data_IF_842199435044
#
_entry.id   IF_842199435044
#
_cell.length_a   1.000
_cell.length_b   1.000
_cell.length_c   1.000
_cell.angle_alpha   90.00
_cell.angle_beta   90.00
_cell.angle_gamma   90.00
#
_symmetry.space_group_name_H-M   'P 1'
#
loop_
_entity.id
_entity.type
_entity.pdbx_description
1 polymer ?
#
# COMPACT_ATOMS: atom_id res chain seq x y z
N UNK A 1 -30.92 7.44 0.17
CA UNK A 1 -29.95 7.07 -0.18
C UNK A 1 -28.45 7.59 -0.12
N UNK A 2 -27.45 6.64 0.87
CA UNK A 2 -26.21 7.54 1.24
C UNK A 2 -25.59 8.04 0.20
N UNK A 3 -25.17 9.31 0.12
CA UNK A 3 -24.08 9.74 -0.66
C UNK A 3 -23.20 8.94 -1.56
N UNK A 4 -22.55 8.04 -0.82
CA UNK A 4 -21.79 6.93 -1.27
C UNK A 4 -22.54 6.39 -2.03
N UNK A 5 -23.74 5.70 -1.50
CA UNK A 5 -24.16 4.80 -2.67
C UNK A 5 -24.87 5.16 -3.78
N UNK A 6 -25.43 6.16 -3.73
CA UNK A 6 -26.03 6.88 -5.25
C UNK A 6 -24.66 7.22 -6.38
N UNK A 7 -23.64 7.79 -5.80
CA UNK A 7 -22.14 8.28 -6.08
C UNK A 7 -21.94 6.91 -6.76
N UNK A 8 -21.41 5.64 -6.19
CA UNK A 8 -21.15 4.57 -6.56
C UNK A 8 -22.17 4.02 -7.41
N UNK A 9 -23.29 3.57 -7.56
CA UNK A 9 -24.30 3.80 -7.90
C UNK A 9 -24.24 3.85 -9.64
N UNK A 10 -24.20 5.34 -9.59
CA UNK A 10 -23.93 6.08 -11.03
C UNK A 10 -22.70 6.14 -11.83
N UNK A 11 -21.52 5.89 -10.46
CA UNK A 11 -20.05 5.24 -10.89
C UNK A 11 -19.99 4.29 -11.73
N UNK A 12 -20.82 3.40 -11.67
CA UNK A 12 -21.09 1.87 -12.35
C UNK A 12 -21.86 1.79 -13.54
N UNK A 13 -22.68 2.50 -13.69
CA UNK A 13 -23.45 2.86 -14.68
C UNK A 13 -22.62 3.19 -16.28
N UNK A 14 -21.19 2.89 -16.44
CA UNK A 14 -20.39 3.00 -17.55
C UNK A 14 -19.96 1.63 -18.10
N UNK A 15 -19.80 1.14 -17.04
CA UNK A 15 -19.36 -0.59 -17.23
C UNK A 15 -17.75 -0.69 -17.75
N UNK A 16 -17.03 0.21 -17.59
CA UNK A 16 -15.96 0.90 -17.16
C UNK A 16 -14.91 0.12 -16.14
N UNK A 17 -13.78 -0.29 -16.97
CA UNK A 17 -12.36 -1.44 -16.31
C UNK A 17 -11.85 -0.02 -14.62
N UNK A 18 -12.47 -0.38 -13.53
CA UNK A 18 -11.52 0.51 -12.45
C UNK A 18 -10.06 -0.52 -12.68
N UNK A 19 -9.25 0.35 -12.43
CA UNK A 19 -7.82 -0.24 -12.71
C UNK A 19 -7.10 0.18 -11.16
N UNK A 20 -7.31 0.91 -10.56
CA UNK A 20 -6.87 1.57 -9.54
C UNK A 20 -7.93 2.56 -8.60
N UNK A 21 -7.64 2.57 -7.52
CA UNK A 21 -8.65 3.30 -7.00
C UNK A 21 -7.78 3.84 -6.02
N UNK A 22 -8.17 5.23 -5.19
CA UNK A 22 -8.29 5.48 -4.05
C UNK A 22 -8.97 6.16 -3.13
N UNK A 23 -8.83 6.83 -2.00
CA UNK A 23 -9.69 7.66 -1.11
C UNK A 23 -8.83 8.19 -0.15
N UNK A 24 -9.76 9.15 -0.08
CA UNK A 24 -9.19 10.83 0.96
C UNK A 24 -10.07 10.99 1.71
N UNK A 25 -10.53 10.65 3.20
CA UNK A 25 -11.25 10.84 4.04
C UNK A 25 -11.48 12.54 4.67
N UNK A 26 -10.23 13.27 4.52
CA UNK A 26 -10.46 14.24 4.52
C UNK A 26 -10.96 15.25 4.08
N UNK A 27 -11.13 15.02 2.79
CA UNK A 27 -12.31 15.62 1.81
C UNK A 27 -13.06 15.10 1.11
N UNK A 28 -13.05 13.77 1.89
CA UNK A 28 -14.36 12.55 1.23
C UNK A 28 -14.60 12.43 -0.30
N UNK A 29 -13.10 12.33 -0.63
CA UNK A 29 -13.42 12.30 -2.11
C UNK A 29 -12.46 10.30 -2.33
N UNK A 30 -13.58 10.24 -3.30
CA UNK A 30 -13.30 8.24 -4.16
C UNK A 30 -12.49 8.84 -5.43
N UNK A 31 -11.53 8.40 -6.00
CA UNK A 31 -10.44 8.13 -6.74
C UNK A 31 -10.48 6.83 -7.55
N UNK A 32 -11.02 6.74 -8.65
CA UNK A 32 -11.05 6.15 -9.79
C UNK A 32 -10.12 6.10 -10.96
N UNK A 33 -9.28 5.24 -11.02
CA UNK A 33 -8.36 5.05 -12.54
C UNK A 33 -8.88 4.20 -13.13
N UNK A 34 -10.04 4.76 -14.12
CA UNK A 34 -10.84 3.64 -15.23
C UNK A 34 -9.80 3.85 -16.51
N UNK A 35 -10.19 2.82 -17.08
CA UNK A 35 -9.80 2.59 -18.27
C UNK A 35 -10.76 2.45 -19.50
N UNK A 36 -10.94 3.28 -20.11
CA UNK A 36 -11.95 3.31 -21.72
C UNK A 36 -11.84 1.45 -22.69
N UNK A 37 -12.60 1.58 -23.59
CA UNK A 37 -12.50 0.24 -24.60
C UNK A 37 -11.16 0.07 -25.27
N UNK A 38 -10.61 1.57 -25.47
CA UNK A 38 -9.12 1.38 -26.08
C UNK A 38 -8.09 1.53 -25.35
N UNK A 39 -8.50 0.94 -23.88
CA UNK A 39 -7.36 1.08 -22.77
C UNK A 39 -7.03 2.66 -22.37
N UNK A 40 -7.35 3.80 -22.90
CA UNK A 40 -7.00 5.33 -22.31
C UNK A 40 -7.55 5.79 -21.18
N UNK A 41 -6.72 5.83 -20.37
CA UNK A 41 -7.03 5.84 -18.87
C UNK A 41 -7.85 7.56 -18.77
N UNK A 42 -8.27 7.28 -17.79
CA UNK A 42 -8.59 8.76 -17.36
C UNK A 42 -9.08 8.87 -15.48
N UNK A 43 -9.24 9.83 -15.01
CA UNK A 43 -9.52 9.88 -13.81
C UNK A 43 -10.97 10.28 -13.52
N UNK A 44 -11.73 9.24 -12.85
CA UNK A 44 -13.09 10.03 -11.96
C UNK A 44 -13.01 10.10 -11.17
N UNK A 45 -13.77 10.98 -10.37
CA UNK A 45 -13.67 11.71 -8.91
C UNK A 45 -14.56 11.32 -8.44
N UNK A 46 -15.40 10.90 -7.62
CA UNK A 46 -17.10 10.99 -6.67
C UNK A 46 -16.88 11.28 -5.37
N UNK A 47 -17.25 13.02 -5.49
CA UNK A 47 -16.65 13.94 -4.48
C UNK A 47 -18.45 13.55 -3.84
N UNK A 48 -18.24 12.97 -2.53
CA UNK A 48 -19.08 12.46 -1.52
C UNK A 48 -19.56 13.84 -0.67
N UNK A 49 -19.09 14.84 -0.96
CA UNK A 49 -19.58 16.00 0.05
C UNK A 49 -20.27 17.26 -0.75
N UNK A 50 -20.14 17.41 -1.83
CA UNK A 50 -20.68 17.87 -3.01
C UNK A 50 -21.91 17.03 -3.64
N UNK A 51 -21.74 15.86 -3.97
CA UNK A 51 -22.58 15.02 -4.45
C UNK A 51 -22.39 14.57 -5.97
N UNK A 52 -21.32 15.38 -5.99
CA UNK A 52 -20.95 14.89 -7.63
C UNK A 52 -20.29 13.94 -8.21
N UNK A 53 -20.23 13.65 -9.45
CA UNK A 53 -19.14 12.58 -10.28
C UNK A 53 -18.61 13.76 -11.20
N UNK A 54 -16.64 13.72 -11.28
CA UNK A 54 -16.21 14.75 -12.02
C UNK A 54 -15.19 13.47 -13.05
N UNK A 55 -15.20 13.91 -14.36
CA UNK A 55 -14.13 13.07 -15.06
C UNK A 55 -13.11 14.00 -15.33
N UNK A 56 -11.66 13.46 -15.24
CA UNK A 56 -10.53 14.54 -15.72
C UNK A 56 -10.08 13.42 -16.55
N UNK A 57 -10.11 14.30 -18.43
CA UNK A 57 -9.36 13.36 -19.06
C UNK A 57 -7.73 13.94 -19.01
N UNK A 58 -6.67 13.31 -19.30
CA UNK A 58 -5.94 13.49 -19.39
C UNK A 58 -5.19 14.38 -20.46
N UNK A 59 -4.49 15.16 -20.51
CA UNK A 59 -4.02 16.19 -21.94
C UNK A 59 -3.16 15.46 -22.97
N UNK A 60 -2.10 14.44 -22.11
CA UNK A 60 -1.58 13.37 -23.05
C UNK A 60 -2.34 12.59 -22.62
N UNK A 61 -2.95 11.28 -23.69
CA UNK A 61 -3.19 10.27 -23.85
C UNK A 61 -2.36 9.29 -22.81
N UNK A 62 -2.87 8.37 -22.28
CA UNK A 62 -2.06 7.26 -21.41
C UNK A 62 -2.74 6.08 -21.15
N UNK A 63 -2.38 4.96 -21.63
CA UNK A 63 -2.96 3.56 -22.14
C UNK A 63 -2.84 2.87 -21.34
N UNK A 64 -3.05 2.16 -20.45
CA UNK A 64 -3.05 0.82 -19.62
C UNK A 64 -2.35 -0.50 -20.43
N UNK A 65 -1.47 -0.78 -20.27
CA UNK A 65 -0.97 -2.47 -21.28
C UNK A 65 -1.61 -3.32 -20.39
N UNK A 66 -1.76 -4.39 -20.87
CA UNK A 66 -1.88 -5.69 -20.52
C UNK A 66 -0.86 -5.96 -19.91
N UNK A 67 -0.98 -6.36 -18.37
CA UNK A 67 0.34 -6.56 -17.22
C UNK A 67 1.10 -5.56 -17.25
N UNK A 68 0.71 -4.68 -17.27
CA UNK A 68 1.26 -3.18 -17.35
C UNK A 68 1.47 -3.39 -15.45
N UNK A 69 2.18 -2.87 -14.55
CA UNK A 69 1.85 -2.18 -13.62
C UNK A 69 1.24 -0.80 -13.33
N UNK A 70 0.90 -0.47 -12.50
CA UNK A 70 -0.50 0.90 -12.74
C UNK A 70 -0.38 1.33 -10.89
N UNK A 71 0.05 2.21 -10.54
CA UNK A 71 0.24 2.88 -9.32
C UNK A 71 -0.70 4.22 -9.61
N UNK A 72 -1.47 4.08 -8.96
CA UNK A 72 -2.19 5.37 -8.65
C UNK A 72 -2.86 5.74 -7.36
N UNK A 73 -2.27 7.38 -7.23
CA UNK A 73 -2.47 7.70 -5.11
C UNK A 73 -2.94 9.36 -5.49
N UNK A 74 -3.75 9.67 -4.95
CA UNK A 74 -3.91 11.32 -4.07
C UNK A 74 -3.06 12.04 -3.43
N UNK A 75 -2.36 12.85 -4.36
CA UNK A 75 -1.16 13.35 -3.78
C UNK A 75 -1.44 14.54 -2.99
N UNK A 76 -2.68 15.45 -3.35
CA UNK A 76 -3.33 16.17 -2.47
C UNK A 76 -4.58 16.34 -3.06
N UNK A 77 -5.12 17.88 -2.54
CA UNK A 77 -6.74 18.02 -2.91
C UNK A 77 -6.68 18.45 -4.79
N UNK A 78 -5.32 18.96 -5.30
CA UNK A 78 -5.36 19.32 -6.36
C UNK A 78 -4.64 18.39 -7.20
N UNK A 79 -3.77 17.48 -7.06
CA UNK A 79 -2.58 16.65 -7.78
C UNK A 79 -3.23 15.01 -7.69
N UNK A 80 -2.87 13.85 -8.67
CA UNK A 80 -2.52 12.21 -8.50
C UNK A 80 -1.04 12.54 -9.07
N UNK A 81 -0.99 11.31 -8.71
CA UNK A 81 0.74 10.21 -9.00
C UNK A 81 -0.18 9.46 -9.72
N UNK A 82 0.41 8.93 -10.92
CA UNK A 82 0.18 7.99 -11.98
C UNK A 82 1.44 7.71 -11.84
N UNK A 83 1.87 6.18 -11.94
CA UNK A 83 2.65 4.93 -12.39
C UNK A 83 2.53 4.76 -13.71
N UNK A 84 2.62 4.39 -14.87
CA UNK A 84 2.85 3.47 -15.72
C UNK A 84 3.88 3.07 -16.48
N UNK A 85 3.90 1.74 -16.30
CA UNK A 85 5.39 1.01 -16.60
C UNK A 85 6.50 2.13 -16.07
N UNK A 86 7.59 2.24 -16.72
CA UNK A 86 8.27 3.46 -16.48
C UNK A 86 8.67 4.65 -16.17
N UNK A 87 7.12 5.55 -16.39
CA UNK A 87 6.80 6.43 -15.96
C UNK A 87 5.78 7.14 -15.68
N UNK A 88 6.54 7.94 -14.78
CA UNK A 88 5.86 8.73 -13.26
C UNK A 88 5.19 10.08 -13.97
N UNK A 89 3.83 10.08 -13.59
CA UNK A 89 3.03 11.29 -13.93
C UNK A 89 2.83 12.21 -12.47
N UNK A 90 2.90 13.81 -12.49
CA UNK A 90 2.07 14.12 -12.08
C UNK A 90 0.79 14.98 -12.92
N UNK A 91 -0.37 14.40 -11.82
CA UNK A 91 -1.57 14.84 -12.77
C UNK A 91 -2.34 16.16 -11.89
N UNK A 92 -2.58 16.84 -12.35
CA UNK A 92 -3.54 18.23 -11.79
C UNK A 92 -4.96 17.72 -11.52
N UNK A 93 -6.08 18.81 -11.05
CA UNK A 93 -7.32 18.08 -11.18
C UNK A 93 -7.80 18.50 -12.84
N UNK A 94 -6.96 19.14 -13.73
CA UNK A 94 -7.57 19.97 -14.95
C UNK A 94 -7.09 18.59 -15.79
N UNK A 95 -6.14 17.54 -15.48
CA UNK A 95 -5.74 16.84 -16.42
C UNK A 95 -4.40 17.18 -17.24
N UNK A 96 -3.90 18.37 -16.69
CA UNK A 96 -2.15 18.28 -17.10
C UNK A 96 -1.47 17.45 -16.74
N UNK A 97 -0.43 17.34 -17.25
CA UNK A 97 0.32 16.43 -16.93
C UNK A 97 1.68 17.84 -16.16
N UNK A 98 2.06 17.93 -14.88
CA UNK A 98 2.22 19.36 -14.93
C UNK A 98 4.30 18.48 -14.43
N UNK A 99 4.07 17.18 -14.45
CA UNK A 99 5.40 16.91 -14.53
C UNK A 99 5.78 15.59 -14.67
N UNK A 100 6.82 14.90 -15.71
CA UNK A 100 7.06 13.84 -16.19
C UNK A 100 8.27 13.39 -16.08
N UNK A 101 8.66 12.35 -14.98
CA UNK A 101 10.01 11.54 -15.11
C UNK A 101 9.75 10.29 -15.66
N UNK A 102 10.54 9.89 -16.61
CA UNK A 102 10.97 8.38 -17.58
C UNK A 102 12.13 8.59 -17.23
N UNK A 103 11.92 7.07 -16.43
CA UNK A 103 13.55 6.17 -16.31
C UNK A 103 13.65 5.93 -17.69
N UNK A 104 15.60 6.24 -17.54
CA UNK A 104 15.57 5.66 -18.86
C UNK A 104 16.42 4.41 -18.99
N UNK A 105 15.21 3.48 -19.85
CA UNK A 105 15.25 2.12 -20.17
C UNK A 105 15.91 1.06 -19.29
N UNK A 106 16.25 1.42 -17.86
CA UNK A 106 16.96 0.12 -17.80
C UNK A 106 15.67 -0.76 -17.00
N UNK A 107 15.75 -2.05 -16.99
CA UNK A 107 14.89 -2.58 -17.24
C UNK A 107 14.68 -2.95 -15.12
N UNK A 108 13.69 -2.52 -15.47
CA UNK A 108 12.79 -1.54 -14.02
C UNK A 108 13.28 -3.33 -12.85
N UNK A 109 14.44 -2.21 -12.00
CA UNK A 109 14.34 -2.73 -10.34
C UNK A 109 13.50 -1.73 -9.76
N UNK A 110 12.35 -0.42 -10.46
CA UNK A 110 11.85 0.29 -10.49
C UNK A 110 10.49 -0.27 -9.81
N UNK A 111 10.36 -1.69 -9.91
CA UNK A 111 9.05 -2.18 -9.28
C UNK A 111 8.73 -1.95 -7.76
N UNK A 112 9.62 -2.00 -7.41
CA UNK A 112 9.07 -1.68 -5.82
C UNK A 112 9.01 -0.69 -4.93
N UNK A 113 8.47 0.22 -5.42
CA UNK A 113 8.20 1.37 -4.70
C UNK A 113 6.91 1.92 -3.82
N UNK A 114 7.13 2.45 -2.52
CA UNK A 114 5.90 2.25 -1.16
C UNK A 114 5.63 3.88 -1.25
N UNK A 115 4.56 3.81 -1.48
CA UNK A 115 3.40 5.04 -1.18
C UNK A 115 3.12 5.44 -0.11
N UNK A 116 3.45 6.39 0.63
CA UNK A 116 3.15 7.29 1.73
C UNK A 116 2.87 8.06 1.63
N UNK A 117 1.71 9.12 2.34
CA UNK A 117 0.54 10.25 2.27
C UNK A 117 1.74 11.29 1.08
N UNK A 118 2.64 11.45 1.75
CA UNK A 118 3.44 12.44 1.03
C UNK A 118 4.68 11.93 0.28
N UNK A 119 5.04 10.88 -0.09
CA UNK A 119 6.34 10.50 -0.42
C UNK A 119 6.46 9.16 -1.13
N UNK A 120 6.98 9.11 -2.09
CA UNK A 120 7.65 7.59 -2.85
C UNK A 120 8.45 7.26 -2.23
N UNK A 121 8.75 5.85 -1.57
CA UNK A 121 9.89 5.27 -1.27
C UNK A 121 9.98 4.27 -2.01
N UNK A 122 12.13 4.04 -2.50
CA UNK A 122 12.66 3.09 -3.61
C UNK A 122 13.20 2.59 -2.87
N UNK A 123 13.61 1.31 -3.41
CA UNK A 123 14.44 0.41 -2.57
C UNK A 123 16.33 0.91 -2.95
N UNK A 124 16.84 2.11 -3.66
CA UNK A 124 17.71 2.46 -3.62
C UNK A 124 17.74 3.66 -2.74
N UNK A 125 16.92 3.82 -1.98
CA UNK A 125 16.88 4.78 -0.72
C UNK A 125 16.46 5.80 -0.86
N UNK A 126 15.69 5.95 -1.84
CA UNK A 126 15.60 7.40 -2.68
C UNK A 126 14.22 7.90 -1.90
N UNK A 127 13.97 8.59 -1.36
CA UNK A 127 12.17 9.46 -1.09
C UNK A 127 11.96 10.25 -2.54
N UNK A 128 10.84 10.00 -2.97
CA UNK A 128 10.26 11.59 -4.03
C UNK A 128 9.78 12.04 -2.89
N UNK A 129 9.39 13.58 -2.75
CA UNK A 129 8.15 14.17 -2.92
C UNK A 129 7.26 14.32 -3.56
N UNK A 130 5.76 13.97 -3.23
CA UNK A 130 5.00 14.53 -4.40
C UNK A 130 4.62 15.71 -4.41
N UNK A 131 5.18 16.69 -3.31
CA UNK A 131 4.74 18.21 -4.06
C UNK A 131 5.47 18.71 -4.68
N UNK A 132 7.22 18.43 -4.85
CA UNK A 132 7.58 18.78 -5.77
C UNK A 132 8.13 18.04 -7.02
N UNK A 133 8.27 17.00 -6.80
CA UNK A 133 9.05 15.73 -7.42
C UNK A 133 10.17 15.73 -7.22
N UNK A 134 10.61 15.88 -5.90
CA UNK A 134 12.31 16.17 -5.46
C UNK A 134 12.64 14.50 -5.15
N UNK A 135 13.90 14.21 -5.76
CA UNK A 135 14.17 12.86 -5.21
C UNK A 135 15.33 13.25 -3.97
N UNK A 136 15.49 12.76 -3.21
CA UNK A 136 15.96 12.94 -1.98
C UNK A 136 16.69 11.60 -1.61
N UNK A 137 17.93 11.13 -1.90
CA UNK A 137 18.95 10.17 -1.00
C UNK A 137 19.09 9.89 0.02
N UNK A 138 18.67 8.91 0.71
CA UNK A 138 18.56 8.64 2.10
C UNK A 138 19.78 7.59 2.95
N UNK A 139 20.94 7.49 1.96
CA UNK A 139 22.52 6.65 2.50
C UNK A 139 22.62 7.07 3.46
N UNK A 140 23.14 8.61 3.90
CA UNK A 140 23.61 9.19 4.82
C UNK A 140 22.87 8.69 6.24
N UNK A 141 21.65 8.90 5.67
CA UNK A 141 20.38 8.59 7.05
C UNK A 141 20.55 7.03 7.62
N UNK A 142 20.79 6.30 6.52
CA UNK A 142 21.30 4.78 7.12
C UNK A 142 22.15 4.36 7.38
N UNK A 143 23.39 5.11 6.63
CA UNK A 143 24.81 4.84 7.68
C UNK A 143 24.71 5.35 8.91
N UNK A 144 24.40 6.41 9.33
CA UNK A 144 24.42 7.04 10.32
C UNK A 144 23.40 6.12 11.70
N UNK A 145 22.19 5.73 11.15
CA UNK A 145 21.16 5.46 11.99
C UNK A 145 21.44 4.14 12.43
N UNK A 146 22.11 3.22 11.27
CA UNK A 146 22.36 1.67 11.20
C UNK A 146 23.66 1.19 10.82
N UNK A 147 24.69 2.17 10.78
CA UNK A 147 26.20 1.26 10.22
C UNK A 147 26.65 0.09 11.30
N UNK A 148 26.39 0.26 12.73
CA UNK A 148 26.49 -0.49 13.34
C UNK A 148 26.29 -1.57 13.63
N UNK A 149 25.07 -2.18 12.54
CA UNK A 149 24.71 -3.53 12.62
C UNK A 149 24.91 -4.57 10.95
N UNK A 150 25.87 -3.80 9.91
CA UNK A 150 26.47 -4.84 8.95
C UNK A 150 25.68 -4.99 8.13
N UNK A 151 24.56 -4.25 7.74
CA UNK A 151 23.97 -4.75 7.09
C UNK A 151 24.49 -4.96 5.11
N UNK A 152 23.91 -5.93 4.43
CA UNK A 152 24.57 -6.01 2.94
C UNK A 152 23.42 -5.31 2.22
N UNK A 153 22.15 -5.36 2.16
CA UNK A 153 20.97 -5.25 1.25
C UNK A 153 20.22 -5.15 1.59
N UNK A 154 19.18 -4.23 1.28
CA UNK A 154 17.86 -4.06 1.43
C UNK A 154 17.33 -4.83 0.43
N UNK A 155 16.10 -5.68 0.93
CA UNK A 155 15.44 -6.36 0.46
C UNK A 155 13.94 -6.08 0.64
N UNK A 156 13.30 -5.37 -0.65
CA UNK A 156 11.92 -5.08 -0.38
C UNK A 156 11.30 -6.33 -1.38
N UNK A 157 10.48 -7.37 -0.57
CA UNK A 157 9.87 -7.79 -1.03
C UNK A 157 8.36 -7.34 -2.03
N UNK A 158 8.33 -7.18 -3.21
CA UNK A 158 7.91 -6.33 -4.07
C UNK A 158 6.23 -6.84 -4.55
N UNK A 159 5.82 -7.68 -3.69
CA UNK A 159 4.49 -8.46 -3.89
C UNK A 159 3.11 -7.33 -3.01
N UNK A 160 3.56 -6.87 -2.34
CA UNK A 160 2.28 -6.75 -0.65
C UNK A 160 3.01 -5.42 -0.14
N UNK A 161 1.69 -4.71 -0.11
CA UNK A 161 1.61 -3.23 0.39
C UNK A 161 2.00 -3.22 1.45
N UNK A 162 3.38 -2.69 1.57
CA UNK A 162 3.15 -2.21 3.01
C UNK A 162 2.44 -1.48 3.12
N UNK A 163 2.17 -1.69 4.40
CA UNK A 163 1.18 -0.95 4.84
C UNK A 163 1.49 0.48 5.64
N UNK A 164 1.71 1.34 4.92
CA UNK A 164 1.78 3.11 5.91
C UNK A 164 0.60 2.56 6.40
N UNK A 165 0.70 2.91 7.21
CA UNK A 165 -1.14 3.65 7.85
C UNK A 165 -0.71 5.23 6.69
N UNK A 166 -1.89 5.25 5.21
CA UNK A 166 -1.40 5.94 4.74
C UNK A 166 -1.99 7.23 5.26
N UNK A 167 -2.48 7.85 6.46
CA UNK A 167 -2.64 8.58 7.49
C UNK A 167 -1.16 9.26 8.21
N UNK A 168 -0.44 8.51 8.43
CA UNK A 168 0.58 8.48 9.35
C UNK A 168 2.44 9.10 8.75
N UNK A 169 2.51 9.28 7.67
CA UNK A 169 3.77 8.51 6.80
C UNK A 169 4.97 7.97 7.56
N UNK A 170 4.56 6.33 8.29
CA UNK A 170 4.86 5.58 8.65
C UNK A 170 5.84 4.30 7.02
N UNK A 171 6.88 4.18 7.46
CA UNK A 171 7.51 3.17 6.43
C UNK A 171 8.03 1.81 7.20
N UNK A 172 7.72 0.93 6.93
CA UNK A 172 7.93 -0.30 7.60
C UNK A 172 9.55 -0.66 6.45
N UNK A 173 10.69 -0.88 7.55
CA UNK A 173 11.84 -1.37 6.09
C UNK A 173 12.12 -2.56 6.96
N UNK A 174 12.81 -4.05 6.32
CA UNK A 174 13.26 -4.87 6.38
C UNK A 174 15.50 -4.75 6.18
N UNK A 175 15.69 -4.50 6.85
CA UNK A 175 17.33 -4.87 6.88
C UNK A 175 18.00 -6.03 6.93
N UNK A 176 18.41 -6.35 5.85
CA UNK A 176 19.62 -7.76 6.06
C UNK A 176 20.98 -7.98 6.50
N UNK A 177 21.31 -8.82 8.06
CA UNK A 177 22.78 -8.86 8.06
C UNK A 177 23.55 -9.57 7.01
N UNK A 178 25.06 -8.91 6.61
CA UNK A 178 26.07 -9.24 6.01
C UNK A 178 26.14 -11.31 6.43
N UNK A 179 26.27 -11.11 7.52
CA UNK A 179 26.84 -12.51 8.02
C UNK A 179 26.58 -13.04 8.89
N UNK A 180 25.35 -13.40 9.00
CA UNK A 180 24.60 -14.11 9.70
C UNK A 180 24.21 -15.28 9.55
N UNK A 181 23.77 -16.46 9.83
CA UNK A 181 23.21 -18.10 9.09
C UNK A 181 21.36 -17.28 9.82
N UNK A 182 20.67 -17.93 8.81
CA UNK A 182 19.64 -17.60 8.10
C UNK A 182 18.32 -17.72 8.43
N UNK A 183 17.00 -16.72 8.85
CA UNK A 183 17.19 -15.20 7.89
C UNK A 183 16.79 -14.09 9.08
N UNK A 184 18.25 -13.85 9.66
CA UNK A 184 18.46 -12.66 10.78
C UNK A 184 18.37 -11.10 9.87
N UNK A 185 17.38 -10.72 10.37
CA UNK A 185 17.06 -9.39 9.89
C UNK A 185 16.68 -8.43 10.75
N UNK A 186 16.37 -6.95 10.28
CA UNK A 186 16.05 -6.11 11.33
C UNK A 186 14.45 -5.40 10.67
N UNK A 187 13.60 -5.76 11.88
CA UNK A 187 12.52 -5.07 11.20
C UNK A 187 12.48 -3.39 11.59
N UNK A 188 12.71 -2.41 10.97
CA UNK A 188 12.50 -1.25 11.16
C UNK A 188 11.14 -0.24 10.82
N UNK A 189 10.66 0.52 11.77
CA UNK A 189 9.58 1.49 11.31
C UNK A 189 10.30 2.66 11.68
N UNK A 190 9.71 3.04 10.67
CA UNK A 190 9.92 4.70 10.18
C UNK A 190 9.32 5.73 10.00
N UNK A 191 9.22 7.01 10.76
CA UNK A 191 8.08 7.85 10.64
C UNK A 191 8.65 8.97 9.79
N UNK A 192 8.44 9.37 8.25
CA UNK A 192 8.89 10.17 7.66
C UNK A 192 8.06 11.39 7.70
N UNK A 193 8.68 12.13 8.58
CA UNK A 193 7.84 13.85 8.25
C UNK A 193 8.79 14.54 7.46
N UNK A 194 9.90 14.67 7.06
CA UNK A 194 10.36 15.11 5.84
C UNK A 194 11.43 14.29 5.36
N UNK A 195 12.60 14.85 4.38
CA UNK A 195 13.76 13.76 3.68
C UNK A 195 14.71 14.43 5.18
N UNK A 196 14.88 15.66 5.61
CA UNK A 196 15.64 16.01 6.83
C UNK A 196 15.46 15.33 7.95
N UNK A 197 14.10 14.92 8.60
CA UNK A 197 13.61 14.25 9.57
C UNK A 197 13.04 12.83 9.55
N UNK A 198 13.31 11.91 9.59
CA UNK A 198 13.44 11.08 9.57
C UNK A 198 13.29 10.15 10.83
N UNK A 199 11.98 9.45 11.80
CA UNK A 199 12.19 9.17 13.09
C UNK A 199 12.21 7.86 13.21
N UNK A 200 13.44 6.87 13.80
CA UNK A 200 13.72 6.11 13.99
C UNK A 200 12.56 5.40 14.85
N UNK A 201 10.91 4.81 15.08
CA UNK A 201 10.22 4.45 15.94
C UNK A 201 10.56 3.40 16.68
N UNK A 202 11.20 2.69 15.80
CA UNK A 202 11.03 1.01 16.63
C UNK A 202 11.97 0.25 15.76
N UNK A 203 12.89 -0.54 15.96
CA UNK A 203 13.86 -1.54 15.70
C UNK A 203 14.36 -3.04 16.27
N UNK A 204 13.51 -3.84 15.85
CA UNK A 204 13.83 -5.15 16.32
C UNK A 204 14.17 -6.20 15.62
N UNK A 205 15.40 -6.96 15.64
CA UNK A 205 15.48 -8.12 15.00
C UNK A 205 14.73 -9.56 14.85
N UNK A 206 14.25 -10.07 14.19
CA UNK A 206 13.61 -11.16 13.52
C UNK A 206 14.67 -12.08 13.08
N UNK A 207 14.41 -13.35 13.84
CA UNK A 207 15.34 -14.75 13.24
C UNK A 207 14.44 -15.34 12.08
N UNK A 208 13.30 -15.05 11.70
CA UNK A 208 12.52 -15.74 10.67
C UNK A 208 11.46 -15.04 10.00
N UNK A 209 11.78 -14.31 9.31
CA UNK A 209 10.38 -13.34 8.56
C UNK A 209 10.66 -13.77 7.13
N UNK A 210 8.90 -14.52 6.98
CA UNK A 210 8.82 -15.00 5.92
C UNK A 210 8.17 -13.77 4.28
N UNK A 211 7.17 -14.31 4.19
CA UNK A 211 6.29 -13.59 3.55
C UNK A 211 5.18 -12.32 3.89
N UNK A 212 4.59 -11.93 3.14
CA UNK A 212 3.08 -11.17 3.87
C UNK A 212 3.17 -10.63 5.48
N UNK A 213 3.75 -10.00 5.83
CA UNK A 213 3.78 -9.16 6.90
C UNK A 213 3.16 -7.83 6.91
N UNK A 214 2.24 -7.30 8.23
CA UNK A 214 1.76 -6.24 8.26
C UNK A 214 1.67 -5.65 9.81
N UNK A 215 1.89 -4.52 10.04
CA UNK A 215 1.76 -4.03 11.13
C UNK A 215 0.93 -3.90 11.89
N UNK A 216 0.17 -3.83 12.81
CA UNK A 216 -0.84 -3.07 13.80
C UNK A 216 -1.30 -1.41 13.57
N UNK A 217 -2.16 -1.06 13.83
CA UNK A 217 -2.54 0.37 13.33
C UNK A 217 -1.64 0.98 14.72
N UNK A 218 -1.67 0.28 15.96
CA UNK A 218 -0.94 0.66 17.42
C UNK A 218 0.59 1.10 17.13
N UNK A 219 1.13 0.25 16.15
CA UNK A 219 2.66 0.17 15.88
C UNK A 219 2.86 -1.06 17.33
N UNK A 220 2.14 -1.97 17.60
CA UNK A 220 2.83 -2.70 19.08
C UNK A 220 2.72 -3.89 18.43
N UNK A 221 2.44 -4.35 17.03
CA UNK A 221 2.15 -5.71 17.13
C UNK A 221 2.66 -5.81 15.46
N UNK A 222 3.19 -7.25 14.84
CA UNK A 222 3.85 -7.72 13.72
C UNK A 222 3.03 -8.82 13.49
N UNK A 223 2.03 -9.26 12.10
CA UNK A 223 1.33 -10.24 11.52
C UNK A 223 2.08 -10.57 10.52
N UNK A 224 2.68 -11.86 10.46
CA UNK A 224 3.55 -12.26 9.11
C UNK A 224 3.79 -13.74 8.88
N UNK A 225 4.02 -14.26 7.58
CA UNK A 225 4.18 -15.89 7.70
C UNK A 225 5.53 -15.91 8.01
N UNK A 226 5.92 -17.09 7.75
CA UNK A 226 7.16 -17.55 7.92
C UNK A 226 8.30 -17.83 6.22
N UNK A 227 9.60 -17.90 6.50
CA UNK A 227 9.74 -18.16 5.05
C UNK A 227 10.58 -19.83 5.14
N UNK A 228 10.11 -20.62 3.88
CA UNK A 228 10.36 -22.07 3.63
C UNK A 228 10.09 -23.06 4.99
N UNK A 229 8.46 -22.73 5.49
CA UNK A 229 8.32 -23.86 5.96
C UNK A 229 7.16 -25.09 5.52
N UNK A 230 6.70 -25.96 5.46
CA UNK A 230 5.38 -26.51 4.96
C UNK A 230 4.07 -25.84 5.85
N UNK A 231 4.20 -24.90 6.68
CA UNK A 231 3.44 -24.27 7.52
C UNK A 231 3.01 -22.96 6.75
N UNK A 232 2.19 -22.99 6.53
CA UNK A 232 1.59 -21.59 5.51
C UNK A 232 0.43 -21.06 6.87
N UNK A 233 0.98 -21.23 7.80
CA UNK A 233 0.23 -20.44 8.94
C UNK A 233 0.68 -18.88 8.80
N UNK A 234 -0.16 -17.93 9.45
CA UNK A 234 -0.04 -16.50 9.55
C UNK A 234 0.40 -16.51 11.38
N UNK A 235 1.21 -15.98 11.60
CA UNK A 235 1.93 -15.68 13.27
C UNK A 235 1.48 -14.13 13.35
N UNK A 236 1.14 -14.03 14.75
CA UNK A 236 0.79 -12.43 15.07
C UNK A 236 1.63 -12.00 16.61
N UNK A 237 2.14 -11.29 16.19
CA UNK A 237 3.27 -10.73 17.40
C UNK A 237 3.38 -9.76 17.89
N UNK A 238 3.66 -9.41 19.36
CA UNK A 238 4.07 -7.93 19.79
C UNK A 238 5.33 -7.41 19.38
N UNK A 239 5.73 -6.49 19.33
CA UNK A 239 6.70 -5.56 19.11
C UNK A 239 7.18 -5.04 20.51
N UNK A 240 8.51 -5.97 20.84
CA UNK A 240 8.73 -5.84 22.67
C UNK A 240 10.13 -5.29 22.73
N UNK A 241 10.56 -4.98 21.86
CA UNK A 241 12.55 -4.24 22.00
C UNK A 241 13.58 -5.73 22.73
N UNK A 242 12.73 -6.31 23.34
CA UNK A 242 13.51 -7.80 23.77
C UNK A 242 13.20 -8.81 22.99
N UNK A 243 14.43 -9.60 22.86
CA UNK A 243 14.24 -10.48 21.65
C UNK A 243 13.36 -11.06 21.16
N UNK A 244 13.11 -11.41 20.14
CA UNK A 244 12.36 -12.01 19.11
C UNK A 244 12.05 -13.76 19.17
N UNK A 245 12.80 -14.12 20.42
CA UNK A 245 12.63 -15.44 20.53
C UNK A 245 11.50 -16.19 21.68
N UNK A 246 10.65 -15.84 22.03
CA UNK A 246 10.42 -16.64 23.34
C UNK A 246 8.47 -15.62 23.30
N UNK A 247 7.89 -14.83 22.89
CA UNK A 247 6.69 -14.36 22.94
C UNK A 247 5.89 -15.20 22.03
N UNK A 248 4.63 -15.04 22.46
CA UNK A 248 3.48 -15.75 22.21
C UNK A 248 3.14 -15.91 21.16
N UNK A 249 2.35 -16.42 20.07
CA UNK A 249 1.94 -16.23 19.00
C UNK A 249 0.67 -17.01 18.54
N UNK A 250 -0.28 -15.65 17.77
CA UNK A 250 -1.18 -16.50 17.37
C UNK A 250 -1.18 -16.72 16.28
N UNK A 251 -2.18 -18.02 15.72
CA UNK A 251 -1.77 -18.80 14.63
C UNK A 251 -2.87 -18.99 14.14
N UNK A 252 -3.03 -18.74 12.46
CA UNK A 252 -3.90 -18.78 11.56
C UNK A 252 -3.93 -19.73 10.57
N UNK A 253 -4.31 -20.83 10.42
CA UNK A 253 -4.19 -21.90 9.36
C UNK A 253 -4.97 -21.65 8.10
N UNK A 254 -4.07 -20.26 7.30
CA UNK A 254 -4.59 -20.53 6.15
C UNK A 254 -3.65 -20.08 5.16
N UNK A 255 -3.71 -20.44 3.73
CA UNK A 255 -3.20 -20.22 2.76
C UNK A 255 -3.91 -18.41 2.54
N UNK A 256 -3.31 -17.61 3.27
CA UNK A 256 -3.80 -16.32 2.96
C UNK A 256 -3.22 -14.76 3.13
N UNK A 257 -3.57 -13.60 2.64
CA UNK A 257 -2.61 -12.54 2.99
C UNK A 257 -3.03 -11.52 3.96
N UNK A 258 -2.64 -11.68 4.80
CA UNK A 258 -2.50 -10.10 5.72
C UNK A 258 -2.85 -8.76 4.65
N UNK A 259 -3.76 -8.11 4.84
CA UNK A 259 -4.09 -6.51 4.60
C UNK A 259 -5.01 -5.88 5.08
N UNK A 260 -4.81 -5.99 6.63
CA UNK A 260 -5.34 -4.90 7.63
C UNK A 260 -5.34 -5.84 8.91
N UNK A 261 -4.97 -4.95 10.24
CA UNK A 261 -5.24 -5.42 11.06
C UNK A 261 -4.97 -4.16 12.35
N UNK A 262 -5.70 -4.32 13.43
CA UNK A 262 -6.11 -3.60 14.39
C UNK A 262 -5.46 -4.22 15.44
N UNK A 263 -6.37 -3.36 16.77
CA UNK A 263 -6.47 -3.87 18.17
C UNK A 263 -8.03 -4.38 18.32
N UNK A 264 -8.60 -4.71 17.37
CA UNK A 264 -10.17 -5.77 17.38
C UNK A 264 -10.11 -6.22 16.29
N UNK A 265 -9.56 -6.11 15.18
CA UNK A 265 -9.86 -7.12 13.89
C UNK A 265 -8.99 -7.29 13.28
N UNK A 266 -8.83 -8.21 12.31
CA UNK A 266 -7.93 -8.32 11.02
C UNK A 266 -8.67 -8.44 9.51
N UNK A 267 -7.77 -8.35 8.69
CA UNK A 267 -8.47 -8.53 7.49
C UNK A 267 -7.15 -9.85 6.49
N UNK A 268 -8.01 -10.90 6.09
CA UNK A 268 -7.59 -11.60 4.95
C UNK A 268 -8.06 -11.40 3.64
N UNK A 269 -7.15 -11.67 2.96
CA UNK A 269 -7.07 -11.67 0.97
C UNK A 269 -6.98 -13.30 0.59
N UNK A 270 -7.85 -13.24 -0.23
CA UNK A 270 -7.51 -14.51 -1.09
C UNK A 270 -7.76 -14.58 -2.20
N UNK A 271 -7.40 -14.87 -3.23
CA UNK A 271 -7.47 -14.99 -4.78
C UNK A 271 -9.28 -14.15 -5.06
N UNK A 272 -10.02 -15.04 -5.04
CA UNK A 272 -11.62 -14.48 -4.78
C UNK A 272 -12.34 -14.11 -3.70
N UNK A 273 -11.70 -13.72 -2.78
CA UNK A 273 -12.60 -13.29 -1.17
C UNK A 273 -11.69 -12.08 -0.25
N UNK A 274 -12.43 -11.00 0.72
CA UNK A 274 -11.87 -10.89 1.52
C UNK A 274 -12.86 -11.42 2.73
N UNK A 275 -11.91 -11.55 4.13
CA UNK A 275 -12.11 -11.96 5.04
C UNK A 275 -12.36 -11.15 6.31
N UNK A 276 -13.08 -11.11 6.77
CA UNK A 276 -12.94 -10.34 8.08
C UNK A 276 -13.37 -11.07 9.44
N UNK A 277 -12.16 -10.78 10.76
CA UNK A 277 -12.02 -11.74 11.54
C UNK A 277 -12.17 -10.59 12.70
N UNK A 278 -13.10 -11.00 13.58
CA UNK A 278 -12.93 -10.36 15.60
C UNK A 278 -11.19 -11.24 15.91
N UNK A 279 -10.85 -9.99 16.36
CA UNK A 279 -9.16 -10.58 16.85
C UNK A 279 -9.47 -11.43 18.11
N UNK A 280 -10.37 -10.82 19.09
CA UNK A 280 -10.66 -11.71 20.40
C UNK A 280 -10.51 -13.19 20.49
N UNK A 281 -11.42 -13.14 19.45
CA UNK A 281 -11.18 -15.00 19.32
C UNK A 281 -11.32 -15.57 17.76
N UNK A 282 -10.87 -15.17 16.82
CA UNK A 282 -10.23 -15.27 15.55
C UNK A 282 -11.98 -15.80 15.15
N UNK A 283 -12.69 -15.47 15.09
CA UNK A 283 -14.33 -15.45 14.71
C UNK A 283 -14.25 -14.75 13.37
N UNK A 284 -14.50 -15.23 12.35
CA UNK A 284 -15.35 -14.58 11.02
C UNK A 284 -16.76 -13.62 11.10
N UNK A 285 -16.37 -12.52 10.78
CA UNK A 285 -16.84 -11.85 11.14
C UNK A 285 -17.92 -11.54 9.69
N UNK A 286 -16.96 -11.59 8.63
CA UNK A 286 -17.72 -10.93 7.11
C UNK A 286 -16.83 -11.66 6.33
N UNK A 287 -17.20 -12.30 4.97
CA UNK A 287 -16.68 -12.86 4.14
C UNK A 287 -17.44 -12.13 3.05
N UNK A 288 -16.53 -11.54 1.72
CA UNK A 288 -16.54 -10.69 1.21
C UNK A 288 -16.45 -10.98 0.02
N UNK A 289 -16.87 -11.72 -1.35
CA UNK A 289 -16.46 -11.83 -2.94
C UNK A 289 -15.90 -10.54 -3.72
N UNK A 290 -14.65 -10.93 -4.02
CA UNK A 290 -14.30 -9.94 -5.02
C UNK A 290 -13.62 -10.65 -6.50
N UNK A 291 -13.46 -9.56 -7.55
CA UNK A 291 -12.74 -10.28 -8.33
C UNK A 291 -11.57 -10.37 -8.39
N UNK A 292 -11.03 -11.39 -9.03
CA UNK A 292 -9.74 -11.80 -8.85
C UNK A 292 -8.36 -10.98 -9.63
N UNK A 293 -7.85 -10.52 -8.66
CA UNK A 293 -6.80 -9.44 -8.71
C UNK A 293 -7.53 -8.23 -8.66
N UNK A 294 -8.43 -7.71 -8.49
CA UNK A 294 -9.22 -6.74 -8.69
C UNK A 294 -8.32 -5.68 -7.64
N UNK A 295 -8.29 -4.04 -8.03
CA UNK A 295 -8.42 -3.09 -6.84
C UNK A 295 -8.67 -3.37 -5.58
N UNK A 296 -8.63 -3.10 -4.52
CA UNK A 296 -9.09 -2.73 -2.72
C UNK A 296 -8.55 -1.64 -2.25
N UNK A 297 -9.02 -0.96 -1.67
CA UNK A 297 -8.03 0.04 -0.92
C UNK A 297 -8.82 0.06 0.80
N UNK A 298 -8.49 0.14 1.63
CA UNK A 298 -8.20 0.36 3.05
C UNK A 298 -7.81 1.48 3.50
N UNK A 299 -8.83 2.01 4.24
CA UNK A 299 -8.78 3.34 4.64
C UNK A 299 -9.73 3.79 5.67
N UNK A 300 -9.24 3.31 6.93
CA UNK A 300 -10.31 3.77 8.27
C UNK A 300 -10.85 2.67 8.35
N UNK A 301 -11.93 2.48 8.61
CA UNK A 301 -13.07 1.44 8.90
C UNK A 301 -13.53 1.25 7.64
N UNK A 302 -13.24 1.29 6.56
CA UNK A 302 -13.87 1.44 5.30
C UNK A 302 -12.68 0.57 4.30
N UNK A 303 -13.58 -0.81 3.75
CA UNK A 303 -12.95 -1.67 2.39
C UNK A 303 -13.72 -0.79 1.21
N UNK A 304 -12.79 -0.54 -0.02
CA UNK A 304 -13.25 -0.47 -1.33
C UNK A 304 -12.63 -1.47 -1.67
N UNK A 305 -13.91 -2.04 -2.88
CA UNK A 305 -13.68 -3.64 -2.95
C UNK A 305 -14.09 -3.50 -4.41
N UNK A 306 -13.89 -4.18 -5.67
CA UNK A 306 -14.13 -4.36 -7.09
C UNK A 306 -15.19 -5.60 -6.46
N UNK A 307 -16.03 -6.05 -7.37
CA UNK A 307 -16.92 -6.87 -7.63
C UNK A 307 -17.70 -6.84 -8.78
N UNK A 308 -17.80 -7.75 -9.65
CA UNK A 308 -18.47 -7.79 -11.25
C UNK A 308 -18.11 -6.86 -12.08
N UNK A 309 -16.55 -6.07 -12.14
CA UNK A 309 -16.41 -5.09 -12.35
C UNK A 309 -17.33 -3.56 -11.95
N UNK A 310 -17.52 -3.89 -10.73
CA UNK A 310 -18.45 -2.47 -10.14
C UNK A 310 -17.77 -2.38 -8.51
N UNK A 311 -17.43 -1.07 -8.48
CA UNK A 311 -16.55 -0.52 -6.93
C UNK A 311 -18.10 -0.48 -5.77
N UNK A 312 -17.63 -1.07 -4.90
CA UNK A 312 -18.51 -1.40 -4.24
C UNK A 312 -17.59 -1.22 -2.50
N UNK A 313 -18.59 -1.05 -1.19
CA UNK A 313 -17.61 -0.67 -0.14
C UNK A 313 -18.69 -1.52 1.23
N UNK A 314 -17.26 -1.59 2.16
CA UNK A 314 -18.14 -1.80 3.02
C UNK A 314 -17.51 -0.94 4.78
N UNK A 315 -18.45 -0.75 5.54
CA UNK A 315 -17.75 -0.21 6.68
C UNK A 315 -17.95 -1.54 7.76
N UNK A 316 -16.85 -1.70 8.62
CA UNK A 316 -16.38 -2.90 9.73
C UNK A 316 -15.98 -2.43 10.91
#
# INVERSE_FOLDING_TARGET
>A
MNNIDHLISKSNTNNLKVIALDYNPEIQQIFLLKAKQDLELFIEILDLRNNEIKEILLDEKVYARPYGRINFHAVNKENFYLSVDSSHLKINTSGEIVLKDQLDGTISSLNKKHVLKNYIFREDLVLIDFTDFKEHNLSDFFDDNFDEYDFTYFYFDDRYSIFSSPDNNILTVILYCKDRDHPKCFHCILEIESPEKINVLFVDKIDDLGQYYVISESLSELAYQKYFTDDDNVYIRKLSGENFKNSENFIIDKNAEFIFFDDHQFLLLYDEKIEIYKRSDISLLRSISIDQSAPYKIKKDILFYIKDTKLNYTEF
#
